data_IF_853953788308
#
_entry.id   IF_853953788308
#
_cell.length_a   1.000
_cell.length_b   1.000
_cell.length_c   1.000
_cell.angle_alpha   90.00
_cell.angle_beta   90.00
_cell.angle_gamma   90.00
#
_symmetry.space_group_name_H-M   'P 1'
#
loop_
_entity.id
_entity.type
_entity.pdbx_description
1 polymer ?
#
# COMPACT_ATOMS: atom_id res chain seq x y z
N UNK A 1 19.36 5.14 -19.78
CA UNK A 1 18.69 6.58 -20.22
C UNK A 1 17.76 6.96 -19.61
N UNK A 2 18.03 8.61 -18.59
CA UNK A 2 17.40 8.95 -17.74
C UNK A 2 16.81 9.74 -18.35
N UNK A 3 15.03 9.79 -19.33
CA UNK A 3 14.82 11.02 -19.92
C UNK A 3 14.01 12.17 -18.48
N UNK A 4 14.82 12.90 -18.32
CA UNK A 4 14.34 14.32 -17.43
C UNK A 4 13.56 15.03 -18.30
N UNK A 5 11.95 14.65 -18.26
CA UNK A 5 11.34 15.33 -19.11
C UNK A 5 11.23 16.73 -18.77
N UNK A 6 11.09 17.68 -19.42
CA UNK A 6 11.00 19.59 -18.94
C UNK A 6 9.55 19.67 -19.02
N UNK A 7 8.58 19.20 -17.90
CA UNK A 7 7.49 19.83 -17.34
C UNK A 7 6.95 19.88 -15.92
N UNK A 8 5.49 20.88 -15.96
CA UNK A 8 5.46 21.64 -14.81
C UNK A 8 5.01 19.68 -13.82
N UNK A 9 4.72 19.91 -12.27
CA UNK A 9 4.51 19.24 -12.04
C UNK A 9 3.03 18.87 -12.65
N UNK A 10 2.06 17.72 -11.90
CA UNK A 10 0.87 17.59 -11.77
C UNK A 10 -0.02 17.54 -10.77
N UNK A 11 -0.71 17.86 -10.84
CA UNK A 11 -2.07 18.16 -9.62
C UNK A 11 -2.88 17.12 -9.72
N UNK A 12 -3.06 16.56 -11.41
CA UNK A 12 -4.37 15.44 -11.67
C UNK A 12 -3.20 14.11 -11.25
N UNK A 13 -2.38 13.90 -11.44
CA UNK A 13 -1.57 12.64 -11.27
C UNK A 13 -1.27 12.57 -9.60
N UNK A 14 -1.37 13.47 -8.74
CA UNK A 14 -1.26 13.85 -7.64
C UNK A 14 -2.66 13.21 -6.78
N UNK A 15 -3.80 13.63 -7.28
CA UNK A 15 -5.32 13.48 -7.30
C UNK A 15 -5.24 12.08 -7.34
N UNK A 16 -5.00 11.61 -8.52
CA UNK A 16 -5.67 10.36 -8.91
C UNK A 16 -4.12 9.41 -7.91
N UNK A 17 -3.13 9.71 -7.57
CA UNK A 17 -2.61 8.54 -6.25
C UNK A 17 -2.80 8.96 -5.45
N UNK A 18 -3.73 9.94 -4.79
CA UNK A 18 -4.51 10.13 -3.31
C UNK A 18 -5.32 8.85 -3.55
N UNK A 19 -5.70 9.19 -4.21
CA UNK A 19 -7.23 7.55 -4.55
C UNK A 19 -6.81 6.31 -4.37
N UNK A 20 -5.53 5.84 -5.36
CA UNK A 20 -5.22 4.69 -5.56
C UNK A 20 -3.35 4.71 -6.03
N UNK A 21 -2.78 4.18 -4.72
CA UNK A 21 -1.31 4.12 -5.15
C UNK A 21 -1.07 3.58 -6.57
N UNK A 22 -0.45 4.82 -7.50
CA UNK A 22 0.34 3.77 -8.37
C UNK A 22 -0.69 4.61 -9.90
N UNK A 23 -1.98 4.88 -9.64
CA UNK A 23 -2.83 5.52 -10.53
C UNK A 23 -2.26 6.64 -11.02
N UNK A 24 -1.63 7.82 -10.62
CA UNK A 24 -1.25 8.77 -11.03
C UNK A 24 -0.17 8.60 -12.23
N UNK A 25 0.89 7.50 -11.53
CA UNK A 25 2.22 6.94 -12.67
C UNK A 25 1.52 6.29 -13.55
N UNK A 26 0.16 6.08 -13.80
CA UNK A 26 -0.31 5.50 -14.61
C UNK A 26 -1.00 6.39 -16.21
N UNK A 27 -1.53 7.51 -15.46
CA UNK A 27 -2.00 8.55 -15.84
C UNK A 27 -0.44 9.52 -16.70
N UNK A 28 0.39 9.27 -15.87
CA UNK A 28 1.63 10.00 -16.35
C UNK A 28 2.47 8.83 -17.45
N UNK A 29 1.81 7.80 -18.33
CA UNK A 29 2.64 6.84 -18.74
C UNK A 29 3.63 6.03 -18.44
N UNK A 30 3.77 6.08 -17.02
CA UNK A 30 5.10 5.09 -16.21
C UNK A 30 4.68 3.99 -15.64
N UNK A 31 3.71 3.27 -16.56
CA UNK A 31 3.07 1.97 -16.27
C UNK A 31 3.87 0.85 -15.13
N UNK A 32 5.47 0.37 -16.14
CA UNK A 32 6.48 -0.13 -14.48
C UNK A 32 5.92 0.34 -13.27
N UNK A 33 6.48 2.12 -12.85
CA UNK A 33 6.36 2.40 -11.69
C UNK A 33 4.86 2.25 -11.19
N UNK A 34 3.85 2.49 -12.25
CA UNK A 34 2.42 2.58 -11.26
C UNK A 34 2.15 1.04 -10.96
N UNK A 35 2.44 -0.15 -11.98
CA UNK A 35 2.60 -1.59 -11.34
C UNK A 35 3.67 -1.57 -10.40
N UNK A 36 4.44 -1.56 -10.32
CA UNK A 36 5.73 -1.45 -8.51
C UNK A 36 4.73 -1.17 -7.43
N UNK A 37 4.66 0.14 -7.27
CA UNK A 37 3.72 1.11 -6.23
C UNK A 37 2.46 0.41 -6.06
N UNK A 38 1.73 -0.15 -7.25
CA UNK A 38 0.40 -0.97 -6.75
C UNK A 38 0.49 -2.25 -5.88
N UNK A 39 1.28 -2.67 -6.31
CA UNK A 39 1.77 -4.52 -5.95
C UNK A 39 2.21 -4.41 -4.54
N UNK A 40 3.25 -3.06 -4.12
CA UNK A 40 4.16 -3.11 -2.82
C UNK A 40 2.76 -2.58 -2.04
N UNK A 41 2.08 -1.71 -2.63
CA UNK A 41 1.16 -1.64 -1.47
C UNK A 41 -0.19 -2.16 -1.05
N UNK A 42 -0.39 -3.19 -1.98
CA UNK A 42 -1.18 -4.58 -1.67
C UNK A 42 -0.86 -5.10 -1.03
N UNK A 43 0.21 -5.47 -1.49
CA UNK A 43 1.59 -6.68 -0.41
C UNK A 43 1.28 -5.83 0.94
N UNK A 44 1.13 -4.76 1.59
CA UNK A 44 1.08 -3.61 2.95
C UNK A 44 -0.34 -4.23 3.57
N UNK A 45 -1.18 -4.17 2.67
CA UNK A 45 -2.97 -4.37 2.77
C UNK A 45 -2.89 -5.52 3.15
N UNK A 46 -2.12 -6.67 2.52
CA UNK A 46 -2.83 -8.35 2.37
C UNK A 46 -2.02 -8.63 3.46
N UNK A 47 -0.72 -7.99 3.95
CA UNK A 47 -0.64 -8.48 5.21
C UNK A 47 -1.38 -8.26 6.75
N UNK A 48 -1.71 -6.42 6.71
CA UNK A 48 -2.49 -6.18 7.36
C UNK A 48 -4.00 -6.89 7.47
N UNK A 49 -4.50 -7.39 6.36
CA UNK A 49 -5.68 -8.16 6.10
C UNK A 49 -5.51 -9.49 6.69
N UNK A 50 -4.30 -10.41 6.41
CA UNK A 50 -3.87 -11.83 6.79
C UNK A 50 -3.79 -11.68 8.55
N UNK A 51 -3.59 -10.19 8.83
CA UNK A 51 -2.82 -10.36 10.45
C UNK A 51 -4.69 -10.33 10.87
N UNK A 52 -5.61 -9.96 10.34
CA UNK A 52 -7.11 -9.30 11.03
C UNK A 52 -8.01 -10.15 10.60
N UNK A 53 -7.57 -11.59 9.83
CA UNK A 53 -8.90 -12.96 10.35
C UNK A 53 -8.85 -13.47 11.31
N UNK A 54 -9.75 -13.82 11.93
CA UNK A 54 -10.84 -13.39 11.08
C UNK A 54 -11.80 -12.30 11.32
N UNK A 55 -11.98 -11.78 10.23
CA UNK A 55 -13.01 -10.35 9.87
C UNK A 55 -14.56 -10.51 10.22
N UNK A 56 -14.70 -10.55 11.31
CA UNK A 56 -15.80 -10.73 11.69
C UNK A 56 -16.89 -9.30 11.76
N UNK A 57 -15.37 -8.23 11.63
CA UNK A 57 -16.65 -6.79 11.80
C UNK A 57 -14.81 -6.12 11.02
N UNK A 58 -15.16 -4.39 10.45
CA UNK A 58 -14.42 -3.83 10.18
C UNK A 58 -13.53 -3.13 11.21
N UNK A 59 -13.76 -3.27 12.49
CA UNK A 59 -12.81 -2.41 13.71
C UNK A 59 -11.72 -3.43 13.56
N UNK A 60 -12.06 -4.75 13.12
CA UNK A 60 -10.47 -5.75 13.56
C UNK A 60 -9.69 -5.54 12.73
N UNK A 61 -9.91 -4.94 11.37
CA UNK A 61 -8.40 -4.29 10.72
C UNK A 61 -7.92 -3.12 11.16
N UNK A 62 -8.29 -2.50 12.16
CA UNK A 62 -7.37 -1.42 13.14
C UNK A 62 -6.91 -1.35 14.29
N UNK A 63 -7.78 -3.00 14.83
CA UNK A 63 -7.33 -3.34 16.37
C UNK A 63 -5.75 -3.56 16.60
N UNK A 64 -5.02 -3.27 16.89
CA UNK A 64 -3.83 -3.44 17.25
C UNK A 64 -3.98 -3.71 18.76
N UNK A 65 -3.57 -5.22 18.75
CA UNK A 65 -4.06 -6.24 20.29
C UNK A 65 -2.51 -5.81 20.92
N UNK A 66 -2.14 -4.94 22.02
CA UNK A 66 -0.90 -4.97 22.25
C UNK A 66 -0.20 -5.60 23.43
N UNK A 67 -1.13 -6.15 24.28
CA UNK A 67 -1.52 -6.82 24.93
C UNK A 67 -0.94 -8.37 25.15
N UNK A 68 -0.77 -9.03 23.67
CA UNK A 68 -0.49 -10.24 23.91
C UNK A 68 1.47 -10.72 23.62
N UNK A 69 1.44 -10.46 25.39
CA UNK A 69 2.97 -11.04 25.63
C UNK A 69 2.57 -12.53 26.22
N UNK A 70 1.61 -12.90 26.93
CA UNK A 70 1.87 -14.21 28.19
C UNK A 70 2.15 -15.22 27.36
N UNK A 71 1.44 -15.36 25.99
CA UNK A 71 1.76 -16.73 25.26
C UNK A 71 1.86 -16.77 23.50
N UNK A 72 2.98 -16.41 22.79
CA UNK A 72 2.62 -16.85 21.79
C UNK A 72 2.32 -17.89 21.15
N UNK A 73 1.23 -18.26 20.52
CA UNK A 73 0.96 -19.20 19.59
C UNK A 73 0.47 -18.40 18.09
N UNK A 74 1.24 -18.81 17.46
CA UNK A 74 0.55 -18.64 15.93
C UNK A 74 -0.52 -18.77 15.88
N UNK A 75 -0.42 -20.11 15.73
CA UNK A 75 -2.11 -20.71 15.09
C UNK A 75 -2.84 -20.71 16.57
N UNK A 76 -3.78 -20.02 16.71
CA UNK A 76 -5.06 -20.33 17.88
C UNK A 76 -6.64 -20.83 17.25
N UNK A 77 -6.73 -21.84 17.95
CA UNK A 77 -8.22 -22.70 17.46
C UNK A 77 -8.67 -21.70 18.55
N UNK A 78 -9.73 -20.93 17.92
CA UNK A 78 -10.74 -20.32 18.69
C UNK A 78 -12.20 -20.25 17.87
N UNK A 79 -13.33 -21.02 18.77
CA UNK A 79 -14.72 -21.01 17.89
C UNK A 79 -14.78 -21.68 16.42
N UNK A 80 -14.25 -22.99 16.74
CA UNK A 80 -14.09 -24.07 15.52
C UNK A 80 -13.11 -23.33 14.60
N UNK A 81 -12.63 -21.80 14.56
CA UNK A 81 -11.72 -21.86 13.28
C UNK A 81 -10.45 -21.35 13.61
N UNK A 82 -9.52 -21.89 12.61
CA UNK A 82 -7.97 -21.76 12.86
C UNK A 82 -7.59 -20.45 12.43
N UNK A 83 -7.48 -19.95 13.68
CA UNK A 83 -6.53 -18.39 13.09
C UNK A 83 -5.41 -17.77 13.16
N UNK A 84 -4.67 -17.41 12.22
CA UNK A 84 -3.52 -16.97 12.20
C UNK A 84 -3.00 -16.10 12.88
N UNK A 85 -2.66 -15.77 13.75
CA UNK A 85 -2.13 -14.24 14.68
C UNK A 85 -0.63 -14.38 15.07
N UNK A 86 -0.31 -13.85 13.84
CA UNK A 86 1.49 -13.45 14.04
C UNK A 86 1.53 -12.43 14.76
N UNK A 87 2.56 -11.95 15.10
CA UNK A 87 2.72 -10.98 16.16
C UNK A 87 2.27 -9.78 15.72
N UNK A 88 1.91 -9.17 16.80
CA UNK A 88 0.94 -7.30 16.57
C UNK A 88 1.93 -6.53 15.82
N UNK A 89 3.66 -6.69 15.64
CA UNK A 89 4.56 -5.49 15.13
C UNK A 89 4.56 -6.08 13.89
N UNK A 90 3.74 -7.50 12.81
CA UNK A 90 3.68 -7.64 11.40
C UNK A 90 2.30 -6.76 10.29
N UNK A 91 1.63 -6.92 11.49
CA UNK A 91 -0.01 -5.79 11.38
C UNK A 91 0.89 -4.37 11.21
N UNK A 92 1.37 -4.03 11.90
CA UNK A 92 2.00 -2.24 11.94
C UNK A 92 2.86 -2.02 10.98
N UNK A 93 3.99 -3.11 10.16
CA UNK A 93 5.00 -3.03 9.16
C UNK A 93 4.36 -2.78 8.38
N UNK A 94 3.00 -3.70 7.80
CA UNK A 94 2.36 -4.07 6.96
C UNK A 94 1.15 -2.41 6.70
N UNK A 95 0.67 -2.14 7.79
CA UNK A 95 0.35 -0.71 7.72
C UNK A 95 1.23 0.48 7.54
N UNK A 96 2.49 0.51 8.01
CA UNK A 96 3.45 1.31 7.81
C UNK A 96 3.65 1.48 6.53
N UNK A 97 4.47 0.14 5.82
CA UNK A 97 4.50 -0.25 4.19
C UNK A 97 3.11 0.49 3.14
N UNK A 98 1.87 -0.21 3.62
CA UNK A 98 1.09 0.91 2.84
C UNK A 98 1.29 1.86 2.30
N UNK A 99 0.64 2.78 4.13
CA UNK A 99 0.90 4.14 4.56
C UNK A 99 2.32 4.91 3.51
N UNK A 100 3.54 4.28 3.59
CA UNK A 100 4.35 5.05 3.01
C UNK A 100 4.66 5.13 1.52
N UNK A 101 4.07 3.68 1.14
CA UNK A 101 4.12 3.48 -0.12
C UNK A 101 3.04 4.45 -1.18
N UNK A 102 1.89 4.49 -0.07
CA UNK A 102 0.66 5.12 -1.03
C UNK A 102 1.25 6.79 -0.63
N UNK A 103 1.74 7.58 -0.02
CA UNK A 103 2.16 8.63 0.54
C UNK A 103 3.41 9.00 -0.85
N UNK A 104 4.54 8.22 -0.75
CA UNK A 104 5.25 8.19 -1.83
C UNK A 104 4.95 8.20 -3.61
N UNK A 105 3.67 7.25 -3.88
CA UNK A 105 2.71 7.39 -5.05
C UNK A 105 2.41 8.51 -5.16
N UNK A 106 1.79 9.26 -3.80
CA UNK A 106 1.39 10.87 -3.96
C UNK A 106 2.16 11.89 -4.58
N UNK A 107 3.19 11.75 -3.73
CA UNK A 107 4.64 12.59 -4.25
C UNK A 107 5.64 12.38 -5.40
N UNK A 108 5.31 11.17 -5.76
CA UNK A 108 6.29 10.89 -7.18
C UNK A 108 4.80 11.32 -8.30
N UNK A 109 3.53 11.00 -7.94
CA UNK A 109 2.72 11.59 -9.09
C UNK A 109 2.85 13.26 -9.25
N UNK A 110 2.84 13.37 -7.79
CA UNK A 110 2.56 15.17 -7.75
C UNK A 110 4.03 15.82 -9.18
N UNK A 111 5.56 15.17 -8.23
CA UNK A 111 6.66 15.78 -9.02
C UNK A 111 6.77 14.98 -10.39
N UNK A 112 5.66 13.80 -11.18
CA UNK A 112 5.42 13.32 -12.49
C UNK A 112 5.65 14.24 -12.96
N UNK A 113 6.40 14.26 -14.27
CA UNK A 113 6.24 15.01 -15.47
C UNK A 113 5.89 13.67 -16.19
N UNK A 114 5.00 14.46 -17.18
CA UNK A 114 4.49 13.93 -18.84
C UNK A 114 5.04 14.03 -19.65
N UNK A 115 5.67 12.72 -20.08
CA UNK A 115 6.27 12.74 -21.36
C UNK A 115 5.29 12.80 -22.27
N UNK A 116 5.45 13.52 -23.20
CA UNK A 116 4.90 13.88 -24.45
C UNK A 116 6.20 13.41 -25.25
N UNK A 117 5.47 11.90 -26.08
CA UNK A 117 6.24 11.64 -27.23
C UNK A 117 6.24 12.64 -28.29
N UNK A 118 6.83 13.51 -28.60
CA UNK A 118 6.98 14.35 -29.94
C UNK A 118 6.84 13.16 -30.99
N UNK A 119 6.02 13.54 -31.87
CA UNK A 119 5.63 12.29 -33.21
C UNK A 119 6.80 12.86 -33.82
N UNK A 120 7.27 11.69 -34.60
CA UNK A 120 8.39 12.02 -35.65
C UNK A 120 7.76 11.67 -36.52
#
# INVERSE_FOLDING_TARGET
MVEIGIGKPSHVAMMLSAICPGLGQLYLRKIRKALVLFLVAAMGAFIVYVNSLPLDNFSNLWRFDMTTQESYQIWQFKNNRLMFRPHWYFKISGYIQFVAMWLYGVVDGWRGRRIYKRKA
#
